data_IF_295669135482
#
_entry.id   IF_295669135482
#
_cell.length_a   1.000
_cell.length_b   1.000
_cell.length_c   1.000
_cell.angle_alpha   90.00
_cell.angle_beta   90.00
_cell.angle_gamma   90.00
#
_symmetry.space_group_name_H-M   'P 1'
#
loop_
_entity.id
_entity.type
_entity.pdbx_description
1 polymer ?
#
# COMPACT_ATOMS: atom_id res chain seq x y z
N UNK A 1 -32.84 32.00 -15.70
CA UNK A 1 -32.58 32.01 -14.93
C UNK A 1 -32.33 31.29 -14.35
N UNK A 2 -32.29 31.43 -15.08
CA UNK A 2 -31.99 30.74 -14.21
C UNK A 2 -31.48 29.58 -14.07
N UNK A 3 -31.21 29.76 -13.69
CA UNK A 3 -31.02 28.89 -13.21
C UNK A 3 -30.75 28.41 -12.69
N UNK A 4 -30.60 27.94 -12.63
CA UNK A 4 -30.26 27.66 -12.07
C UNK A 4 -30.07 26.74 -11.30
N UNK A 5 -30.65 27.11 -11.77
CA UNK A 5 -30.18 26.94 -10.84
C UNK A 5 -30.30 25.45 -10.45
N UNK A 6 -29.60 25.61 -10.47
CA UNK A 6 -29.07 24.81 -9.89
C UNK A 6 -28.96 24.24 -9.37
N UNK A 7 -28.82 23.91 -8.91
CA UNK A 7 -28.20 23.39 -8.71
C UNK A 7 -28.45 22.49 -7.99
N UNK A 8 -28.48 22.81 -8.21
CA UNK A 8 -28.07 21.86 -7.18
C UNK A 8 -27.64 21.37 -6.76
N UNK A 9 -27.67 21.09 -6.93
CA UNK A 9 -27.35 20.05 -5.89
C UNK A 9 -26.91 19.93 -5.82
N UNK A 10 -26.89 19.76 -5.99
CA UNK A 10 -26.61 19.45 -6.05
C UNK A 10 -25.91 19.45 -5.20
N UNK A 11 -26.33 19.13 -5.22
CA UNK A 11 -25.83 18.64 -4.71
C UNK A 11 -25.39 17.95 -4.19
N UNK A 12 -25.64 18.08 -3.99
CA UNK A 12 -25.40 17.47 -3.78
C UNK A 12 -25.18 16.63 -2.87
N UNK A 13 -25.05 17.30 -3.09
CA UNK A 13 -24.36 16.30 -2.36
C UNK A 13 -23.90 16.15 -2.01
N UNK A 14 -24.79 15.69 -1.84
CA UNK A 14 -24.18 15.21 -1.02
C UNK A 14 -23.92 14.22 -0.97
N UNK A 15 -24.28 14.79 -0.77
CA UNK A 15 -24.26 14.24 -0.14
C UNK A 15 -24.17 13.68 0.06
N UNK A 16 -24.24 13.69 0.22
CA UNK A 16 -24.45 13.24 0.95
C UNK A 16 -24.14 12.85 1.70
N UNK A 17 -24.72 12.96 1.41
CA UNK A 17 -24.75 13.19 1.85
C UNK A 17 -25.28 12.83 2.09
N UNK A 18 -25.02 12.52 2.52
CA UNK A 18 -25.59 11.97 3.37
C UNK A 18 -25.47 12.01 3.74
N UNK A 19 -25.85 11.86 3.29
CA UNK A 19 -26.53 11.45 4.42
C UNK A 19 -26.61 10.93 4.26
N UNK A 20 -26.96 10.98 4.36
CA UNK A 20 -27.28 10.27 5.21
C UNK A 20 -27.21 10.25 5.49
N UNK A 21 -27.64 10.01 5.62
CA UNK A 21 -27.86 9.67 6.52
C UNK A 21 -28.25 9.49 5.96
N UNK A 22 -28.50 9.45 5.89
CA UNK A 22 -28.24 9.01 5.83
C UNK A 22 -29.17 8.54 6.17
N UNK A 23 -30.04 8.14 6.32
CA UNK A 23 -29.92 7.36 6.46
C UNK A 23 -30.05 7.03 7.08
N UNK A 24 -30.69 6.80 7.20
CA UNK A 24 -30.54 6.32 7.91
C UNK A 24 -30.43 5.36 7.96
N UNK A 25 -30.65 6.00 8.32
CA UNK A 25 -30.33 4.58 9.15
C UNK A 25 -30.11 3.49 9.10
N UNK A 26 -30.17 3.57 9.01
CA UNK A 26 -29.71 2.92 9.08
C UNK A 26 -29.46 2.08 8.93
N UNK A 27 -29.21 2.17 9.04
CA UNK A 27 -28.82 1.58 8.79
C UNK A 27 -27.98 1.54 8.48
N UNK A 28 -28.28 1.41 8.79
CA UNK A 28 -27.27 1.35 8.93
C UNK A 28 -26.74 1.45 8.95
N UNK A 29 -26.62 0.99 9.56
CA UNK A 29 -25.31 0.92 9.73
C UNK A 29 -24.58 0.17 9.33
N UNK A 30 -24.74 -0.36 9.13
CA UNK A 30 -23.84 -1.10 8.50
C UNK A 30 -23.34 -0.45 7.82
N UNK A 31 -22.82 -0.26 7.65
CA UNK A 31 -22.43 0.26 7.12
C UNK A 31 -21.54 0.36 7.42
N UNK A 32 -21.17 0.68 7.62
CA UNK A 32 -20.52 1.53 8.13
C UNK A 32 -19.37 0.73 8.57
N UNK A 33 -19.99 -0.16 8.74
CA UNK A 33 -19.07 -0.83 8.61
C UNK A 33 -18.49 -0.72 8.06
N UNK A 34 -18.55 -0.64 7.29
CA UNK A 34 -17.83 -0.61 6.43
C UNK A 34 -16.10 -0.41 6.83
N UNK A 35 -15.35 -1.13 6.96
CA UNK A 35 -14.49 -1.30 7.64
C UNK A 35 -13.56 -1.26 6.38
N UNK A 36 -12.36 -0.70 6.95
CA UNK A 36 -11.38 -0.54 5.91
C UNK A 36 -10.96 -1.46 5.41
N UNK A 37 -10.20 -1.97 4.52
CA UNK A 37 -9.72 -3.47 4.18
C UNK A 37 -8.29 -3.77 4.49
N UNK A 38 -8.08 -5.12 5.69
CA UNK A 38 -6.99 -5.57 5.86
C UNK A 38 -5.42 -4.98 5.00
N UNK A 39 -4.86 -4.37 6.09
CA UNK A 39 -3.11 -3.63 5.17
C UNK A 39 -2.23 -5.13 5.85
N UNK A 40 -1.15 -5.13 4.89
CA UNK A 40 -0.25 -6.01 4.78
C UNK A 40 1.12 -5.33 4.71
N UNK A 41 1.79 -5.74 5.70
CA UNK A 41 3.46 -5.19 5.57
C UNK A 41 4.17 -6.29 4.27
N UNK A 42 4.92 -5.87 3.69
CA UNK A 42 5.75 -6.42 2.33
C UNK A 42 7.36 -6.48 3.35
N UNK A 43 7.59 -7.25 3.90
CA UNK A 43 8.82 -7.24 4.63
C UNK A 43 10.35 -7.64 3.61
N UNK A 44 11.14 -7.01 3.04
CA UNK A 44 12.67 -7.78 3.46
C UNK A 44 13.99 -8.07 4.19
N UNK A 45 14.07 -9.36 4.10
CA UNK A 45 14.86 -10.20 5.03
C UNK A 45 16.54 -9.33 4.48
N UNK A 46 17.29 -9.13 5.15
CA UNK A 46 18.32 -8.97 4.96
C UNK A 46 19.58 -10.93 4.65
N UNK A 47 20.23 -10.34 3.68
CA UNK A 47 21.17 -11.79 3.54
C UNK A 47 22.65 -11.21 3.12
N UNK A 48 23.58 -11.99 3.14
CA UNK A 48 24.61 -11.69 2.92
C UNK A 48 25.34 -11.88 1.36
N UNK A 49 24.77 -12.48 0.67
CA UNK A 49 24.71 -12.70 -0.72
C UNK A 49 24.10 -10.89 -1.62
N UNK A 50 23.11 -10.57 -1.05
CA UNK A 50 22.24 -9.63 -2.28
C UNK A 50 23.29 -8.28 -1.79
N UNK A 51 23.33 -7.50 -2.85
CA UNK A 51 23.92 -6.30 -2.98
C UNK A 51 23.27 -5.28 -2.42
N UNK A 52 23.26 -4.17 -1.81
CA UNK A 52 22.52 -3.35 -1.41
C UNK A 52 22.23 -2.49 -2.76
N UNK A 53 22.34 -2.10 -3.48
CA UNK A 53 22.03 -1.31 -4.65
C UNK A 53 21.07 -2.06 -5.31
N UNK A 54 20.99 -3.60 -5.32
CA UNK A 54 19.83 -4.37 -5.77
C UNK A 54 18.75 -4.18 -4.74
N UNK A 55 18.90 -4.11 -3.62
CA UNK A 55 17.93 -3.88 -2.68
C UNK A 55 17.16 -2.35 -2.64
N UNK A 56 18.01 -1.30 -2.74
CA UNK A 56 18.02 -0.03 -3.22
C UNK A 56 16.57 0.12 -4.83
N UNK A 57 17.26 -0.86 -5.69
CA UNK A 57 16.68 -0.62 -6.92
C UNK A 57 15.09 -1.29 -6.72
N UNK A 58 15.29 -2.21 -5.75
CA UNK A 58 13.41 -3.23 -5.89
C UNK A 58 13.04 -2.07 -4.83
N UNK A 59 13.18 -1.03 -3.88
CA UNK A 59 12.58 -0.66 -3.26
C UNK A 59 12.07 0.72 -4.39
N UNK A 60 13.04 1.10 -4.97
CA UNK A 60 12.70 2.34 -6.03
C UNK A 60 11.70 1.60 -6.90
N UNK A 61 11.61 0.62 -7.79
CA UNK A 61 11.14 0.17 -9.08
C UNK A 61 9.67 -0.74 -8.41
N UNK A 62 9.71 -1.87 -7.30
CA UNK A 62 8.85 -2.39 -7.43
C UNK A 62 7.62 -1.92 -6.46
N UNK A 63 8.35 -0.76 -5.34
CA UNK A 63 7.93 -0.14 -4.10
C UNK A 63 7.55 1.27 -4.71
N UNK A 64 8.02 1.92 -5.31
CA UNK A 64 8.11 3.16 -5.69
C UNK A 64 8.22 4.54 -4.71
N UNK A 65 9.31 4.15 -3.96
CA UNK A 65 9.93 4.63 -3.02
C UNK A 65 11.24 5.77 -3.75
N UNK A 66 11.23 7.14 -3.37
CA UNK A 66 12.14 7.88 -3.99
C UNK A 66 13.48 7.14 -3.45
N UNK A 67 14.59 8.20 -4.13
CA UNK A 67 16.27 7.59 -3.74
C UNK A 67 15.75 7.16 -2.04
N UNK A 68 16.30 8.55 -1.74
CA UNK A 68 15.96 8.64 -0.06
C UNK A 68 15.55 7.78 0.78
N UNK A 69 14.48 7.70 0.29
CA UNK A 69 13.13 6.48 1.53
C UNK A 69 13.98 5.19 0.92
N UNK A 70 14.34 4.86 0.05
CA UNK A 70 14.74 3.73 -0.95
C UNK A 70 15.71 2.90 0.09
N UNK A 71 17.19 4.19 0.42
CA UNK A 71 18.31 3.84 0.64
C UNK A 71 17.93 4.03 2.40
N UNK A 72 17.60 4.73 2.92
CA UNK A 72 16.79 4.90 4.43
C UNK A 72 16.31 3.10 4.71
N UNK A 73 15.41 2.69 3.64
CA UNK A 73 14.97 1.06 4.19
C UNK A 73 15.97 0.39 4.01
N UNK A 74 16.95 0.11 2.90
CA UNK A 74 17.88 -0.56 2.57
C UNK A 74 18.85 -0.38 4.00
N UNK A 75 19.02 0.53 4.54
CA UNK A 75 19.81 0.59 5.64
C UNK A 75 19.22 0.15 6.60
N UNK A 76 17.61 0.13 6.67
CA UNK A 76 17.19 -0.68 8.03
C UNK A 76 17.05 -1.83 7.55
N UNK A 77 17.22 -2.56 6.77
CA UNK A 77 17.30 -3.82 6.25
C UNK A 77 18.71 -4.53 6.90
N UNK A 78 19.56 -3.96 6.23
CA UNK A 78 20.55 -4.26 6.16
C UNK A 78 21.55 -4.15 7.81
N UNK A 79 20.79 -3.32 8.92
CA UNK A 79 21.39 -3.06 10.23
C UNK A 79 20.66 -4.10 10.99
N UNK A 80 19.49 -4.08 11.06
CA UNK A 80 18.14 -4.71 11.21
C UNK A 80 18.16 -5.84 11.60
N UNK A 81 17.91 -6.79 10.17
CA UNK A 81 18.01 -7.58 9.40
C UNK A 81 16.56 -7.66 8.26
N UNK A 82 15.56 -6.99 8.78
CA UNK A 82 14.47 -6.89 8.40
C UNK A 82 13.78 -5.57 8.54
N UNK A 83 13.21 -4.94 6.85
CA UNK A 83 12.81 -3.98 7.35
C UNK A 83 11.60 -3.95 6.19
N UNK A 84 10.94 -3.03 6.41
CA UNK A 84 9.43 -2.67 5.54
C UNK A 84 9.24 -2.25 4.35
N UNK A 85 9.04 -2.71 3.32
CA UNK A 85 9.45 -2.09 2.25
C UNK A 85 7.85 -1.15 1.64
N UNK A 86 7.04 -1.63 2.15
CA UNK A 86 5.46 -0.76 2.02
C UNK A 86 4.44 -1.31 2.61
N UNK A 87 3.10 -0.83 2.73
CA UNK A 87 2.16 -1.56 3.69
C UNK A 87 0.59 -1.38 2.43
N UNK A 88 0.18 -2.52 2.23
CA UNK A 88 -0.93 -2.60 1.08
C UNK A 88 -1.89 -3.32 1.37
N UNK A 89 -2.99 -3.19 1.25
CA UNK A 89 -3.59 -4.37 0.58
C UNK A 89 -3.68 -5.82 0.18
N UNK A 90 -4.24 -6.83 0.49
CA UNK A 90 -3.25 -8.01 0.52
C UNK A 90 -3.04 -8.47 -1.05
N UNK A 91 -4.00 -8.38 -1.79
CA UNK A 91 -4.07 -9.02 -3.00
C UNK A 91 -2.48 -7.94 -4.03
N UNK A 92 -2.31 -6.59 -3.38
CA UNK A 92 -1.14 -5.76 -3.98
C UNK A 92 0.03 -6.20 -3.11
N UNK A 93 0.11 -6.38 -2.06
CA UNK A 93 1.06 -7.17 -1.05
C UNK A 93 1.47 -8.65 -1.87
N UNK A 94 0.93 -9.32 -2.36
CA UNK A 94 1.42 -10.35 -3.02
C UNK A 94 1.50 -10.48 -4.24
N UNK A 95 1.50 -9.07 -4.98
CA UNK A 95 2.32 -9.08 -6.47
C UNK A 95 3.32 -8.65 -6.16
N UNK A 96 3.73 -7.55 -4.47
CA UNK A 96 5.01 -7.03 -4.84
C UNK A 96 5.90 -8.06 -4.61
N UNK A 97 5.29 -8.66 -3.61
CA UNK A 97 5.97 -10.22 -3.04
C UNK A 97 6.75 -10.55 -4.37
N UNK A 98 6.07 -11.21 -5.23
CA UNK A 98 6.38 -12.06 -6.76
C UNK A 98 7.14 -11.47 -7.40
N UNK A 99 6.74 -9.96 -7.65
CA UNK A 99 7.84 -9.59 -7.89
C UNK A 99 9.23 -8.96 -7.40
N UNK A 100 9.60 -9.20 -6.64
CA UNK A 100 10.90 -8.65 -5.49
C UNK A 100 11.51 -10.63 -6.18
N UNK A 101 10.73 -11.58 -5.46
CA UNK A 101 11.16 -12.97 -6.28
C UNK A 101 11.42 -12.94 -7.18
N UNK A 102 10.93 -12.77 -8.20
CA UNK A 102 11.21 -12.43 -10.08
C UNK A 102 12.08 -11.96 -10.13
N UNK A 103 12.44 -10.87 -9.54
CA UNK A 103 13.58 -9.79 -9.94
C UNK A 103 14.96 -10.79 -9.08
N UNK A 104 14.30 -10.95 -8.37
CA UNK A 104 15.87 -11.71 -7.19
C UNK A 104 16.76 -13.04 -7.84
N UNK A 105 15.37 -13.54 -8.81
CA UNK A 105 15.81 -15.19 -9.71
C UNK A 105 16.66 -14.91 -10.40
N UNK A 106 15.95 -13.36 -11.28
CA UNK A 106 16.74 -13.08 -12.56
C UNK A 106 18.17 -12.71 -12.34
N UNK A 107 18.43 -12.26 -11.32
CA UNK A 107 19.43 -11.52 -10.79
C UNK A 107 20.64 -12.83 -10.05
N UNK A 108 20.10 -13.82 -9.49
CA UNK A 108 20.37 -14.77 -8.98
C UNK A 108 21.22 -14.37 -7.69
N UNK A 109 20.22 -13.53 -7.14
CA UNK A 109 20.20 -13.53 -5.73
C UNK A 109 19.63 -13.82 -4.90
N UNK A 110 19.88 -14.36 -3.55
CA UNK A 110 18.68 -14.97 -3.05
C UNK A 110 17.85 -14.56 -1.93
N UNK A 111 17.78 -12.95 -2.32
CA UNK A 111 16.66 -11.90 -1.41
C UNK A 111 15.69 -12.26 -1.48
N UNK A 112 14.98 -12.30 -0.40
CA UNK A 112 13.73 -12.60 0.24
C UNK A 112 12.85 -11.60 0.75
N UNK A 113 11.60 -11.99 1.00
CA UNK A 113 10.63 -11.25 1.00
C UNK A 113 9.86 -11.88 2.00
N UNK A 114 8.84 -10.96 2.76
CA UNK A 114 7.47 -11.93 3.41
C UNK A 114 6.67 -10.87 3.54
N UNK A 115 5.16 -11.65 4.01
CA UNK A 115 4.00 -10.80 4.08
C UNK A 115 3.84 -10.76 5.23
N UNK A 116 3.32 -9.77 5.99
CA UNK A 116 3.16 -9.86 7.84
C UNK A 116 1.49 -8.83 7.64
N UNK A 117 0.76 -9.49 8.61
CA UNK A 117 -0.37 -8.62 9.21
C UNK A 117 0.23 -7.10 9.71
N UNK A 118 -0.36 -5.67 9.16
CA UNK A 118 0.02 -4.83 9.82
C UNK A 118 -0.59 -4.54 11.24
#
# INVERSE_FOLDING_TARGET
>A
MPREPIRPGSGEGPPDSGDPQREGGVGTQTRRKISRPERFKVLLYNDDYTPMEFVVRILENIFDKGPSAATQIMLQVHNAGVGVAGVYVLEIAETKLAAVHTSAERQGYPLRAGIEKE
#
